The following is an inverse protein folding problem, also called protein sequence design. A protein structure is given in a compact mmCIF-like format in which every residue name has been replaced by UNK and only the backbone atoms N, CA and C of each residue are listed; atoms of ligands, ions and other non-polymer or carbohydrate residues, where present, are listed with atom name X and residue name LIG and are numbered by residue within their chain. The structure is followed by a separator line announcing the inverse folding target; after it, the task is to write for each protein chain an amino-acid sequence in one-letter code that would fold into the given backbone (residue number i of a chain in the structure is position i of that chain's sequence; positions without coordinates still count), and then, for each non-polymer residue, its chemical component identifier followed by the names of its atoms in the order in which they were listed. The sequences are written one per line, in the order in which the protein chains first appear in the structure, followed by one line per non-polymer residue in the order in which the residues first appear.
data_IF_741804536985
#
_entry.id   IF_741804536985
#
_cell.length_a   1.000
_cell.length_b   1.000
_cell.length_c   1.000
_cell.angle_alpha   90.00
_cell.angle_beta   90.00
_cell.angle_gamma   90.00
#
_symmetry.space_group_name_H-M   'P 1'
#
loop_
_entity.id
_entity.type
_entity.pdbx_description
1 polymer ?
#
# COMPACT_ATOMS: atom_id res chain seq x y z
N UNK A 1 -29.93 16.62 -50.96
CA UNK A 1 -28.37 15.78 -49.98
C UNK A 1 -28.17 16.59 -49.07
N UNK A 2 -29.09 16.78 -47.61
CA UNK A 2 -29.03 15.14 -47.02
C UNK A 2 -28.24 15.32 -45.83
N UNK A 3 -28.81 15.93 -44.88
CA UNK A 3 -28.59 15.71 -43.45
C UNK A 3 -27.54 16.51 -42.26
N UNK A 4 -27.62 17.22 -42.06
CA UNK A 4 -27.46 17.80 -40.49
C UNK A 4 -26.66 16.67 -39.41
N UNK A 5 -25.61 16.57 -39.05
CA UNK A 5 -25.02 15.42 -38.33
C UNK A 5 -25.27 15.79 -37.21
N UNK A 6 -26.33 15.23 -36.09
CA UNK A 6 -26.57 15.63 -34.90
C UNK A 6 -25.97 14.23 -34.34
N UNK A 7 -25.04 14.09 -33.26
CA UNK A 7 -24.33 13.31 -32.51
C UNK A 7 -23.90 13.75 -31.37
N UNK A 8 -24.88 14.11 -30.27
CA UNK A 8 -24.38 14.15 -28.97
C UNK A 8 -24.70 13.25 -28.44
N UNK A 9 -23.44 12.57 -27.71
CA UNK A 9 -23.26 11.54 -27.19
C UNK A 9 -23.30 11.52 -25.59
N UNK A 10 -24.25 11.57 -25.31
CA UNK A 10 -24.23 11.82 -23.66
C UNK A 10 -24.48 10.02 -23.09
N UNK A 11 -23.20 9.27 -22.70
CA UNK A 11 -23.90 7.91 -22.12
C UNK A 11 -23.28 8.19 -20.51
N UNK A 12 -24.46 8.40 -19.37
CA UNK A 12 -24.37 8.20 -18.08
C UNK A 12 -24.34 6.85 -17.82
N UNK A 13 -23.01 6.34 -17.23
CA UNK A 13 -22.84 4.91 -16.40
C UNK A 13 -23.32 5.12 -15.44
N UNK A 14 -24.76 4.87 -14.66
CA UNK A 14 -25.31 5.06 -13.38
C UNK A 14 -25.33 3.13 -13.01
N UNK A 15 -24.00 3.07 -12.28
CA UNK A 15 -24.28 1.85 -11.75
C UNK A 15 -24.44 1.79 -10.37
N UNK A 16 -25.61 2.02 -10.40
CA UNK A 16 -26.14 1.58 -8.79
C UNK A 16 -25.60 0.12 -8.21
N UNK A 17 -25.08 -0.12 -7.38
CA UNK A 17 -24.97 -1.49 -6.43
C UNK A 17 -24.56 -0.79 -5.09
N UNK A 18 -25.86 -1.37 -4.08
CA UNK A 18 -26.20 -2.55 -4.15
C UNK A 18 -26.45 -2.58 -2.23
N UNK A 19 -27.52 -2.10 -2.09
CA UNK A 19 -27.32 -2.33 -0.27
C UNK A 19 -27.28 -3.71 0.00
N UNK A 20 -26.15 -3.47 1.10
CA UNK A 20 -26.14 -5.10 1.98
C UNK A 20 -25.65 -4.47 3.14
N UNK A 21 -26.76 -4.85 4.06
CA UNK A 21 -27.26 -4.17 5.73
C UNK A 21 -26.28 -4.88 6.00
N UNK A 22 -26.04 -4.50 7.77
CA UNK A 22 -25.12 -4.81 8.84
C UNK A 22 -23.95 -5.76 8.30
N UNK A 23 -22.69 -5.40 9.49
CA UNK A 23 -22.80 -5.26 11.13
C UNK A 23 -22.13 -3.82 11.45
N UNK A 24 -22.56 -3.59 12.48
CA UNK A 24 -22.20 -2.66 13.02
C UNK A 24 -21.88 -2.92 14.32
N UNK A 25 -20.55 -3.03 14.66
CA UNK A 25 -19.47 -3.60 15.75
C UNK A 25 -19.26 -1.97 16.25
N UNK A 26 -20.08 -1.83 17.22
CA UNK A 26 -20.08 -1.13 18.48
C UNK A 26 -18.57 -1.88 19.22
N UNK A 27 -17.28 -1.84 18.40
CA UNK A 27 -16.16 -2.07 19.40
C UNK A 27 -15.80 -0.78 20.13
N UNK A 28 -16.26 -1.11 21.23
CA UNK A 28 -15.72 -0.29 22.62
C UNK A 28 -14.33 0.26 21.59
N UNK A 29 -14.29 1.50 21.52
CA UNK A 29 -12.80 2.69 20.99
C UNK A 29 -12.19 2.37 22.39
N UNK A 30 -11.70 1.53 23.26
CA UNK A 30 -10.48 1.84 23.85
C UNK A 30 -9.60 2.69 23.35
N UNK A 31 -8.83 3.64 23.77
CA UNK A 31 -8.36 4.35 22.99
C UNK A 31 -6.63 3.53 22.99
N UNK A 32 -6.78 2.67 22.57
CA UNK A 32 -5.41 1.95 22.55
C UNK A 32 -4.63 3.06 21.42
N UNK A 33 -3.65 3.62 21.99
CA UNK A 33 -2.32 3.82 21.07
C UNK A 33 -1.91 3.10 19.91
N UNK A 34 -2.69 2.70 18.99
CA UNK A 34 -2.51 1.96 17.97
C UNK A 34 -1.40 2.80 16.92
N UNK A 35 -0.68 2.45 16.96
CA UNK A 35 0.52 3.47 16.21
C UNK A 35 -0.19 2.78 14.51
N UNK A 36 -0.94 3.06 13.68
CA UNK A 36 -1.37 3.38 12.57
C UNK A 36 -0.01 2.25 11.17
N UNK A 37 -0.23 1.41 10.82
CA UNK A 37 1.18 1.28 9.74
C UNK A 37 0.97 1.90 8.50
N UNK A 38 0.32 3.27 8.48
CA UNK A 38 0.27 4.30 7.06
C UNK A 38 1.15 5.21 6.97
N UNK A 39 1.89 4.86 7.77
CA UNK A 39 2.78 5.88 6.96
C UNK A 39 3.91 5.34 6.97
N UNK A 40 4.20 3.59 7.39
CA UNK A 40 5.01 2.93 6.41
C UNK A 40 4.72 2.45 5.67
N UNK A 41 3.35 2.40 5.31
CA UNK A 41 3.07 2.09 3.57
C UNK A 41 3.09 2.94 2.63
N UNK A 42 2.99 4.74 3.17
CA UNK A 42 2.98 5.24 1.91
C UNK A 42 4.22 5.42 1.54
N UNK A 43 5.45 5.23 2.88
CA UNK A 43 6.81 5.12 2.20
C UNK A 43 7.06 3.61 1.23
N UNK A 44 6.27 2.86 1.90
CA UNK A 44 6.80 1.65 1.35
C UNK A 44 6.44 1.60 -0.64
N UNK A 45 5.20 2.33 -0.66
CA UNK A 45 4.62 2.74 -1.79
C UNK A 45 5.20 4.07 -2.74
N UNK A 46 6.01 4.60 -2.09
CA UNK A 46 6.65 5.68 -2.95
C UNK A 46 8.39 5.13 -3.47
N UNK A 47 8.60 3.99 -2.42
CA UNK A 47 10.15 3.19 -3.24
C UNK A 47 9.77 2.29 -3.92
N UNK A 48 8.24 1.62 -3.87
CA UNK A 48 8.04 0.87 -5.08
C UNK A 48 7.74 1.85 -6.37
N UNK A 49 7.56 3.34 -6.68
CA UNK A 49 7.58 3.76 -7.61
C UNK A 49 9.25 4.20 -7.78
N UNK A 50 10.02 4.49 -6.88
CA UNK A 50 11.53 5.00 -6.97
C UNK A 50 12.02 3.24 -7.70
N UNK A 51 11.87 2.31 -7.51
CA UNK A 51 12.42 1.01 -7.99
C UNK A 51 12.01 0.96 -9.28
N UNK A 52 10.82 1.44 -9.78
CA UNK A 52 9.62 1.07 -10.82
C UNK A 52 10.94 2.24 -12.02
N UNK A 53 10.68 3.33 -11.49
CA UNK A 53 12.12 4.00 -12.72
C UNK A 53 13.28 4.08 -12.35
N UNK A 54 13.97 2.83 -11.79
CA UNK A 54 15.26 2.53 -11.98
C UNK A 54 16.32 3.53 -12.32
N UNK A 55 16.07 4.69 -11.67
CA UNK A 55 16.88 6.07 -11.53
C UNK A 55 17.65 5.30 -10.55
N UNK A 56 19.17 5.89 -11.01
CA UNK A 56 20.51 5.29 -10.39
C UNK A 56 20.63 5.92 -8.90
N UNK A 57 19.64 6.47 -8.48
CA UNK A 57 19.55 6.48 -6.81
C UNK A 57 18.40 5.28 -6.46
N UNK A 58 19.13 4.52 -5.68
CA UNK A 58 18.57 3.39 -4.80
C UNK A 58 17.83 4.03 -3.76
N UNK A 59 16.06 3.17 -3.91
CA UNK A 59 15.07 3.34 -2.95
C UNK A 59 14.94 3.88 -1.85
N UNK A 60 16.38 4.01 -1.02
CA UNK A 60 16.93 3.75 0.11
C UNK A 60 16.55 4.92 1.24
N UNK A 61 16.40 5.87 1.26
CA UNK A 61 15.63 7.07 1.82
C UNK A 61 13.90 6.45 1.71
N UNK A 62 13.20 6.24 1.56
CA UNK A 62 11.44 5.86 1.74
C UNK A 62 11.74 3.98 2.31
N UNK A 63 12.39 3.12 2.21
CA UNK A 63 12.68 2.23 2.86
C UNK A 63 13.28 2.27 3.80
N UNK A 64 14.04 3.34 3.82
CA UNK A 64 14.95 3.50 5.52
C UNK A 64 13.63 3.96 6.19
N UNK A 65 12.82 5.37 6.06
CA UNK A 65 12.25 5.41 6.33
C UNK A 65 10.89 4.61 6.54
N UNK A 66 9.95 3.78 5.73
CA UNK A 66 9.14 2.70 6.28
C UNK A 66 10.01 1.69 7.02
N UNK A 67 10.86 1.53 6.84
CA UNK A 67 11.48 0.87 8.62
C UNK A 67 12.06 1.74 9.75
N UNK A 68 11.95 2.74 9.62
CA UNK A 68 11.53 3.50 10.99
C UNK A 68 10.73 3.31 11.53
N UNK A 69 9.60 3.99 10.67
CA UNK A 69 7.84 3.98 10.65
C UNK A 69 7.23 2.17 11.25
N UNK A 70 7.72 1.22 10.58
CA UNK A 70 7.37 0.13 11.15
C UNK A 70 7.75 -0.58 12.66
N UNK A 71 8.65 0.17 12.80
CA UNK A 71 9.18 0.22 14.39
C UNK A 71 7.82 0.71 15.14
N UNK A 72 7.28 1.70 14.88
CA UNK A 72 6.54 2.22 15.47
C UNK A 72 5.01 2.06 15.79
N UNK A 73 4.95 0.70 14.54
CA UNK A 73 3.30 0.26 14.20
C UNK A 73 3.00 -0.68 15.57
N UNK A 74 2.01 -0.94 16.26
CA UNK A 74 1.80 -1.80 17.00
C UNK A 74 0.15 -1.93 16.88
N UNK A 75 0.02 -3.23 17.47
CA UNK A 75 -1.00 -4.30 16.55
C UNK A 75 -0.48 -5.83 17.12
N UNK A 76 -1.25 -6.62 15.94
CA UNK A 76 -0.51 -8.00 16.42
C UNK A 76 0.93 -8.39 16.34
N UNK A 77 2.05 -7.92 16.85
CA UNK A 77 3.29 -8.59 16.90
C UNK A 77 3.52 -9.47 15.95
N UNK A 78 3.04 -10.56 15.48
CA UNK A 78 3.60 -11.31 14.50
C UNK A 78 3.74 -10.83 13.31
N UNK A 79 2.10 -10.39 13.09
CA UNK A 79 2.09 -9.35 11.67
C UNK A 79 3.41 -8.21 11.44
N UNK A 80 3.86 -7.38 12.60
CA UNK A 80 4.63 -6.31 12.71
C UNK A 80 5.92 -7.48 12.48
N UNK A 81 6.43 -8.13 12.93
CA UNK A 81 7.77 -8.45 12.88
C UNK A 81 8.18 -8.86 11.58
N UNK A 82 6.81 -9.61 11.41
CA UNK A 82 7.15 -10.47 9.60
C UNK A 82 7.13 -9.48 9.05
N UNK A 83 6.26 -8.42 8.59
CA UNK A 83 6.16 -7.12 8.20
C UNK A 83 7.40 -6.28 8.26
N UNK A 84 8.29 -5.84 8.85
CA UNK A 84 9.43 -5.28 9.29
C UNK A 84 10.65 -6.36 8.63
N UNK A 85 10.18 -7.22 8.98
CA UNK A 85 11.22 -8.67 8.33
C UNK A 85 11.36 -8.66 6.98
N UNK A 86 9.78 -8.12 6.20
CA UNK A 86 10.17 -7.93 4.77
C UNK A 86 10.70 -6.96 4.28
N UNK A 87 10.70 -6.31 4.60
CA UNK A 87 11.31 -4.83 4.55
C UNK A 87 12.58 -4.90 4.41
N UNK A 88 13.47 -5.35 5.44
CA UNK A 88 14.84 -5.82 5.64
C UNK A 88 15.27 -6.80 4.61
N UNK A 89 14.27 -7.55 4.31
CA UNK A 89 14.72 -8.73 2.77
C UNK A 89 14.87 -7.86 1.42
N UNK A 90 13.57 -6.65 1.46
CA UNK A 90 13.43 -6.32 0.21
C UNK A 90 14.97 -4.76 0.41
N UNK A 91 15.34 -4.11 1.12
CA UNK A 91 16.57 -4.00 1.02
C UNK A 91 17.81 -4.42 0.73
N UNK A 92 17.65 -5.67 1.49
CA UNK A 92 19.08 -6.39 0.87
C UNK A 92 19.12 -7.07 -0.28
N UNK A 93 17.91 -7.03 -1.19
CA UNK A 93 17.57 -7.42 -2.58
C UNK A 93 17.99 -6.31 -3.60
N UNK A 94 17.55 -4.92 -2.91
CA UNK A 94 17.98 -3.68 -4.24
C UNK A 94 19.32 -4.11 -3.80
N UNK A 95 20.13 -4.04 -2.66
CA UNK A 95 21.25 -3.80 -2.65
C UNK A 95 21.84 -4.92 -3.66
N UNK A 96 21.58 -5.84 -3.90
CA UNK A 96 22.13 -7.19 -4.59
C UNK A 96 21.55 -7.12 -6.43
N UNK A 97 20.39 -6.17 -6.61
CA UNK A 97 19.98 -5.65 -7.88
C UNK A 97 19.08 -6.58 -8.45
N UNK A 98 18.28 -6.94 -7.43
CA UNK A 98 17.12 -7.82 -7.31
C UNK A 98 15.74 -7.19 -6.98
N UNK A 99 15.48 -6.37 -8.33
CA UNK A 99 14.49 -5.89 -8.51
C UNK A 99 13.78 -6.06 -7.94
N UNK A 100 12.59 -7.19 -8.79
CA UNK A 100 11.97 -8.09 -9.17
C UNK A 100 11.76 -8.50 -7.42
N UNK A 101 12.63 -9.36 -6.84
CA UNK A 101 12.50 -9.86 -5.88
C UNK A 101 12.46 -8.90 -4.57
N UNK A 102 12.52 -7.86 -4.19
CA UNK A 102 12.58 -6.47 -3.75
C UNK A 102 10.65 -5.98 -3.91
N UNK A 103 10.53 -6.03 -5.25
CA UNK A 103 9.44 -5.42 -5.38
C UNK A 103 7.93 -6.32 -4.42
N UNK A 104 8.23 -7.94 -4.62
CA UNK A 104 7.35 -8.87 -3.98
C UNK A 104 7.58 -9.05 -2.99
N UNK A 105 8.92 -8.88 -1.95
CA UNK A 105 8.88 -8.59 -0.78
C UNK A 105 8.15 -7.30 -0.11
N UNK A 106 7.94 -6.14 -0.87
CA UNK A 106 7.30 -4.96 -0.67
C UNK A 106 5.91 -5.31 -0.84
N UNK A 107 5.52 -5.73 -1.55
CA UNK A 107 3.63 -6.15 -1.57
C UNK A 107 3.34 -7.12 -0.37
N UNK A 108 4.49 -8.34 0.25
CA UNK A 108 4.12 -9.25 1.23
C UNK A 108 3.76 -7.55 2.37
N UNK A 109 4.40 -6.72 2.14
CA UNK A 109 4.52 -5.93 3.56
C UNK A 109 3.23 -5.40 3.46
N UNK A 110 3.22 -4.78 2.54
CA UNK A 110 1.28 -3.68 2.17
C UNK A 110 0.33 -5.15 2.58
N UNK A 111 -0.05 -6.24 2.05
CA UNK A 111 -0.61 -6.97 2.44
C UNK A 111 -0.50 -7.67 4.01
N UNK A 112 0.36 -7.65 4.65
CA UNK A 112 0.82 -8.18 6.07
C UNK A 112 -0.27 -6.73 6.91
N UNK A 113 0.40 -5.17 5.96
CA UNK A 113 0.11 -4.23 7.47
C UNK A 113 -1.78 -4.03 6.66
N UNK A 114 -1.85 -4.53 5.61
CA UNK A 114 -3.74 -4.41 5.38
C UNK A 114 -4.37 -5.33 6.22
N UNK A 115 -3.65 -6.41 6.55
CA UNK A 115 -4.41 -7.48 8.18
C UNK A 115 -4.36 -6.24 8.99
N UNK A 116 -3.84 -5.68 9.60
CA UNK A 116 -3.54 -5.12 10.92
C UNK A 116 -4.77 -4.01 10.94
#
# INVERSE_FOLDING_TARGET
MSIIKNTTLILLLAFSLGSISVIANAEEAVKSSVYSPNEAIMHIEKAKVEIMHNDFVPPSEHLKAARAESKKVTGNPDIVKKATSSIIQAQIKIKLGDIKGATDELNKVLELYKSL
#
